data_IF_893534826086
#
_entry.id   IF_893534826086
#
_cell.length_a   1.000
_cell.length_b   1.000
_cell.length_c   1.000
_cell.angle_alpha   90.00
_cell.angle_beta   90.00
_cell.angle_gamma   90.00
#
_symmetry.space_group_name_H-M   'P 1'
#
loop_
_entity.id
_entity.type
_entity.pdbx_description
1 polymer ?
#
# COMPACT_ATOMS: atom_id res chain seq x y z
N UNK A 1 4.44 -1.46 19.97
CA UNK A 1 3.47 -1.91 20.37
C UNK A 1 2.44 -0.60 20.51
N UNK A 2 1.36 -0.52 19.62
CA UNK A 2 0.38 0.37 19.46
C UNK A 2 -1.29 0.10 19.83
N UNK A 3 -1.69 1.06 19.89
CA UNK A 3 -3.52 1.04 20.07
C UNK A 3 -3.84 -0.42 19.17
N UNK A 4 -3.41 -0.11 17.36
CA UNK A 4 -4.08 -1.41 17.17
C UNK A 4 -3.48 -2.65 17.30
N UNK A 5 -2.69 -2.95 18.39
CA UNK A 5 -1.88 -3.76 18.78
C UNK A 5 -3.16 -4.40 20.03
N UNK A 6 -3.41 -3.55 20.47
CA UNK A 6 -3.91 -3.65 22.52
C UNK A 6 -5.48 -4.17 21.99
N UNK A 7 -6.45 -3.20 20.92
CA UNK A 7 -7.70 -3.31 20.43
C UNK A 7 -7.50 -5.10 20.21
N UNK A 8 -6.72 -5.74 18.72
CA UNK A 8 -6.67 -6.47 18.37
C UNK A 8 -6.51 -7.83 19.48
N UNK A 9 -5.46 -7.15 20.53
CA UNK A 9 -4.72 -8.40 21.50
C UNK A 9 -4.08 -9.29 21.12
N UNK A 10 -2.76 -7.96 20.21
CA UNK A 10 -1.78 -8.77 19.83
C UNK A 10 -0.76 -8.44 21.34
N UNK A 11 -1.50 -7.83 21.89
CA UNK A 11 -0.98 -7.43 23.48
C UNK A 11 -1.42 -7.34 24.47
N UNK A 12 -1.02 -7.92 25.61
CA UNK A 12 -1.57 -7.82 27.22
C UNK A 12 -1.58 -6.09 27.64
N UNK A 13 -2.63 -6.14 28.86
CA UNK A 13 -2.63 -5.16 29.56
C UNK A 13 -1.47 -4.36 30.01
N UNK A 14 -0.19 -5.16 29.92
CA UNK A 14 0.95 -4.47 30.36
C UNK A 14 1.82 -4.02 29.20
N UNK A 15 1.67 -4.65 27.93
CA UNK A 15 1.89 -4.41 26.47
C UNK A 15 3.44 -5.53 26.53
N UNK A 16 3.04 -6.80 26.94
CA UNK A 16 3.16 -7.76 26.34
C UNK A 16 3.03 -8.52 25.15
N UNK A 17 3.49 -9.08 24.41
CA UNK A 17 3.33 -9.99 23.36
C UNK A 17 2.07 -10.92 23.69
N UNK A 18 1.42 -10.95 23.31
CA UNK A 18 0.08 -12.30 23.40
C UNK A 18 0.74 -13.72 22.72
N UNK A 19 0.60 -14.34 24.11
CA UNK A 19 1.38 -16.04 23.56
C UNK A 19 0.10 -16.90 24.33
N UNK A 20 -0.82 -17.74 23.22
CA UNK A 20 -0.53 -17.62 21.68
C UNK A 20 -1.11 -16.34 21.38
N UNK A 21 -0.62 -15.73 19.91
CA UNK A 21 -1.22 -14.69 19.50
C UNK A 21 -2.79 -14.99 18.87
N UNK A 22 -3.68 -13.77 19.17
CA UNK A 22 -5.35 -14.03 19.01
C UNK A 22 -5.01 -14.73 17.10
N UNK A 23 -6.02 -15.82 17.41
CA UNK A 23 -6.58 -16.43 16.10
C UNK A 23 -7.39 -15.55 14.84
N UNK A 24 -6.80 -15.91 13.73
CA UNK A 24 -7.30 -15.24 12.54
C UNK A 24 -9.35 -14.68 13.09
N UNK A 25 -9.78 -16.18 13.01
CA UNK A 25 -11.71 -15.65 13.38
C UNK A 25 -11.45 -14.62 14.64
N UNK A 26 -10.75 -14.38 15.77
CA UNK A 26 -10.89 -13.64 16.89
C UNK A 26 -10.42 -12.13 16.16
N UNK A 27 -9.69 -11.89 15.33
CA UNK A 27 -9.36 -10.58 14.96
C UNK A 27 -10.58 -10.34 13.84
N UNK A 28 -10.64 -11.04 13.11
CA UNK A 28 -12.18 -10.79 12.58
C UNK A 28 -12.94 -10.58 13.14
N UNK A 29 -13.49 -11.01 14.27
CA UNK A 29 -14.61 -10.30 14.83
C UNK A 29 -14.47 -9.51 15.98
N UNK A 30 -13.32 -9.12 16.48
CA UNK A 30 -12.93 -7.97 16.69
C UNK A 30 -12.92 -6.31 15.81
N UNK A 31 -12.52 -6.72 14.27
CA UNK A 31 -12.33 -5.81 13.41
C UNK A 31 -14.15 -5.76 13.35
N UNK A 32 -14.54 -6.27 13.25
CA UNK A 32 -16.35 -6.07 12.77
C UNK A 32 -16.97 -5.49 13.71
N UNK A 33 -16.26 -5.97 15.24
CA UNK A 33 -17.39 -5.19 16.21
C UNK A 33 -16.78 -3.56 16.31
N UNK A 34 -16.00 -2.85 15.64
CA UNK A 34 -15.32 -1.82 16.27
C UNK A 34 -16.52 -0.86 15.64
N UNK A 35 -16.39 0.24 16.60
CA UNK A 35 -17.17 1.19 16.25
C UNK A 35 -16.69 2.05 15.09
N UNK A 36 -17.00 3.45 14.14
CA UNK A 36 -16.42 4.13 13.78
C UNK A 36 -15.66 4.69 13.95
N UNK A 37 -15.65 5.25 15.62
CA UNK A 37 -14.69 6.19 16.15
C UNK A 37 -12.96 5.13 16.24
N UNK A 38 -13.29 4.24 16.39
CA UNK A 38 -12.16 2.87 16.83
C UNK A 38 -11.11 2.90 15.08
N UNK A 39 -12.20 2.93 14.05
CA UNK A 39 -11.82 2.52 12.66
C UNK A 39 -10.91 3.96 12.19
N UNK A 40 -11.40 5.36 12.85
CA UNK A 40 -11.09 6.52 12.65
C UNK A 40 -9.55 6.35 13.60
N UNK A 41 -9.98 6.28 14.47
CA UNK A 41 -8.47 6.23 15.11
C UNK A 41 -7.39 5.21 14.59
N UNK A 42 -7.57 3.58 14.44
CA UNK A 42 -6.82 2.97 13.77
C UNK A 42 -6.28 3.46 12.38
N UNK A 43 -7.38 4.46 11.73
CA UNK A 43 -6.74 4.90 10.09
C UNK A 43 -5.49 5.84 10.52
N UNK A 44 -5.85 6.48 11.26
CA UNK A 44 -5.13 7.57 11.95
C UNK A 44 -3.34 6.84 12.48
N UNK A 45 -3.54 5.64 12.60
CA UNK A 45 -2.27 5.12 13.42
C UNK A 45 -1.74 4.37 11.79
N UNK A 46 -1.90 3.75 11.54
CA UNK A 46 -1.92 3.11 10.27
C UNK A 46 -0.93 3.68 9.21
N UNK A 47 -1.72 5.09 8.83
CA UNK A 47 -1.26 6.16 8.31
C UNK A 47 0.36 6.81 8.60
N UNK A 48 -0.10 6.72 9.73
CA UNK A 48 1.23 7.59 10.42
C UNK A 48 2.52 6.12 10.71
N UNK A 49 2.40 5.50 10.54
CA UNK A 49 3.38 3.78 11.21
C UNK A 49 3.89 3.82 9.92
N UNK A 50 5.61 4.09 9.85
CA UNK A 50 6.47 3.66 8.82
C UNK A 50 6.37 1.90 8.73
N UNK A 51 6.98 1.53 7.19
CA UNK A 51 6.91 0.47 6.83
C UNK A 51 7.71 -0.37 8.41
N UNK A 52 8.57 -0.11 8.46
CA UNK A 52 9.59 -0.68 9.66
C UNK A 52 8.93 -0.93 11.43
N UNK A 53 7.91 0.13 10.74
CA UNK A 53 6.88 0.30 12.75
C UNK A 53 6.02 -0.71 12.86
N UNK A 54 5.46 -1.07 11.31
CA UNK A 54 4.76 -2.01 11.38
C UNK A 54 3.99 -3.21 12.17
N UNK A 55 3.30 -3.02 13.09
CA UNK A 55 3.35 -4.30 13.70
C UNK A 55 1.93 -5.29 13.28
N UNK A 56 1.70 -6.34 14.01
CA UNK A 56 1.09 -7.50 13.37
C UNK A 56 -0.61 -6.66 14.18
N UNK A 57 -0.92 -5.81 14.72
CA UNK A 57 -2.13 -4.68 14.64
C UNK A 57 -2.26 -4.09 13.60
N UNK A 58 -1.32 -3.24 13.38
CA UNK A 58 -1.19 -2.33 12.45
C UNK A 58 -1.56 -3.15 10.87
N UNK A 59 -0.60 -4.19 10.52
CA UNK A 59 -1.16 -5.20 9.53
C UNK A 59 -2.15 -5.70 9.26
N UNK A 60 -2.83 -6.24 10.02
CA UNK A 60 -4.23 -6.80 10.16
C UNK A 60 -5.38 -5.24 9.64
N UNK A 61 -5.40 -3.97 10.32
CA UNK A 61 -5.89 -2.88 10.33
C UNK A 61 -6.03 -2.40 8.42
N UNK A 62 -4.42 -2.32 7.99
CA UNK A 62 -4.31 -2.13 6.49
C UNK A 62 -5.00 -3.31 5.27
N UNK A 63 -4.91 -4.44 5.83
CA UNK A 63 -5.84 -5.46 5.36
C UNK A 63 -7.09 -5.57 5.30
N UNK A 64 -7.90 -4.84 6.59
CA UNK A 64 -9.06 -4.48 6.76
C UNK A 64 -9.39 -3.79 5.86
N UNK A 65 -8.64 -2.52 6.02
CA UNK A 65 -9.01 -1.35 4.94
C UNK A 65 -9.32 -1.31 3.32
N UNK A 66 -7.97 -2.45 3.01
CA UNK A 66 -8.01 -2.80 1.93
C UNK A 66 -9.22 -3.80 1.38
N UNK A 67 -10.11 -3.95 2.17
CA UNK A 67 -11.49 -4.80 1.69
C UNK A 67 -12.67 -4.28 2.41
N UNK A 68 -12.75 -3.39 3.20
CA UNK A 68 -13.47 -2.62 3.87
C UNK A 68 -14.76 -2.01 3.37
N UNK A 69 -14.38 -1.22 2.19
CA UNK A 69 -15.67 -0.71 0.65
C UNK A 69 -15.59 -1.35 -0.06
N UNK A 70 -14.92 -2.82 -0.56
CA UNK A 70 -15.30 -3.70 -1.29
C UNK A 70 -16.61 -4.54 -0.64
N UNK A 71 -15.62 -5.22 0.96
CA UNK A 71 -16.93 -6.24 1.22
C UNK A 71 -18.49 -5.78 1.93
N UNK A 72 -17.92 -4.43 2.45
CA UNK A 72 -19.00 -4.02 3.61
C UNK A 72 -19.45 -2.70 2.85
N UNK A 73 -19.92 -1.91 1.68
CA UNK A 73 -19.94 -0.27 0.91
C UNK A 73 -20.55 0.16 1.87
N UNK A 74 -21.59 -0.16 2.96
CA UNK A 74 -22.01 1.13 3.61
C UNK A 74 -21.33 1.36 5.03
N UNK A 75 -20.27 0.26 5.37
CA UNK A 75 -19.64 0.59 6.66
C UNK A 75 -18.61 1.58 6.17
N UNK A 76 -17.94 0.91 4.83
CA UNK A 76 -16.71 1.89 4.38
C UNK A 76 -17.60 3.68 3.88
N UNK A 77 -18.52 3.65 3.15
CA UNK A 77 -18.98 4.98 3.97
C UNK A 77 -19.08 5.71 4.96
N UNK A 78 -20.18 4.81 6.35
CA UNK A 78 -19.64 5.66 7.57
C UNK A 78 -18.81 5.70 7.85
N UNK A 79 -17.46 5.02 7.58
CA UNK A 79 -16.02 5.19 8.03
C UNK A 79 -15.93 6.67 7.55
N UNK A 80 -15.80 6.71 6.04
CA UNK A 80 -15.41 8.13 5.17
C UNK A 80 -16.28 9.53 5.88
N UNK A 81 -17.03 8.89 6.24
CA UNK A 81 -18.29 10.28 7.22
C UNK A 81 -17.77 10.49 8.40
N UNK A 82 -17.42 9.75 9.21
CA UNK A 82 -17.00 9.70 10.51
C UNK A 82 -15.37 10.18 10.57
N UNK A 83 -14.50 9.89 9.52
CA UNK A 83 -13.11 10.60 9.52
C UNK A 83 -13.12 11.47 8.98
N UNK A 84 -14.26 12.18 7.86
CA UNK A 84 -14.76 13.18 7.22
C UNK A 84 -14.77 14.73 8.45
N UNK A 85 -16.12 14.12 9.87
CA UNK A 85 -16.22 14.57 10.68
C UNK A 85 -15.48 14.97 11.81
N UNK A 86 -14.53 13.79 12.40
CA UNK A 86 -13.62 14.09 13.26
C UNK A 86 -11.50 14.25 13.32
N UNK A 87 -11.26 13.53 12.23
CA UNK A 87 -9.89 14.01 12.18
C UNK A 87 -9.79 15.44 11.38
N UNK A 88 -9.21 16.35 12.38
CA UNK A 88 -8.88 17.83 11.82
C UNK A 88 -7.65 17.80 10.58
N UNK A 89 -6.77 16.49 10.33
CA UNK A 89 -5.65 17.42 9.73
C UNK A 89 -5.82 16.84 8.23
N UNK A 90 -5.94 17.29 7.13
CA UNK A 90 -6.48 17.32 5.51
C UNK A 90 -5.43 16.27 5.42
N UNK A 91 -4.44 16.40 5.81
CA UNK A 91 -3.49 15.15 5.08
C UNK A 91 -3.62 13.90 5.62
N UNK A 92 -4.00 13.59 6.45
CA UNK A 92 -4.73 11.83 6.97
C UNK A 92 -6.11 12.10 6.36
N UNK A 93 -6.81 12.76 5.94
CA UNK A 93 -8.05 12.53 5.23
C UNK A 93 -7.86 12.35 3.99
N UNK A 94 -7.18 12.92 3.02
CA UNK A 94 -6.53 12.86 1.76
C UNK A 94 -6.66 11.45 1.45
N UNK A 95 -5.51 10.99 2.52
CA UNK A 95 -5.22 9.77 2.33
C UNK A 95 -6.37 8.29 2.05
N UNK A 96 -7.62 8.65 2.25
CA UNK A 96 -8.87 7.94 1.83
C UNK A 96 -9.07 8.06 0.61
N UNK A 97 -8.79 8.83 -0.35
CA UNK A 97 -8.68 8.80 -1.63
C UNK A 97 -7.44 8.20 -2.20
N UNK A 98 -6.12 8.69 -1.91
CA UNK A 98 -5.31 7.81 -2.33
C UNK A 98 -5.77 6.33 -1.87
N UNK A 99 -5.62 5.74 -0.63
CA UNK A 99 -5.75 4.65 -0.49
C UNK A 99 -7.34 3.61 -0.76
N UNK A 100 -7.42 2.14 -0.61
CA UNK A 100 -8.36 1.48 -1.60
C UNK A 100 -9.89 2.30 -0.82
N UNK A 101 -9.68 2.46 0.47
CA UNK A 101 -11.32 2.93 0.98
C UNK A 101 -12.24 3.94 -0.03
N UNK A 102 -12.12 4.69 -0.48
CA UNK A 102 -13.08 5.64 -1.65
C UNK A 102 -12.45 5.22 -2.88
N UNK A 103 -10.91 4.78 -3.01
CA UNK A 103 -11.20 4.21 -5.17
C UNK A 103 -11.71 3.02 -5.11
N UNK A 104 -12.24 1.86 -4.07
CA UNK A 104 -12.81 0.67 -4.10
C UNK A 104 -14.40 0.63 -3.98
N UNK A 105 -15.05 2.12 -3.91
CA UNK A 105 -16.30 2.26 -3.82
C UNK A 105 -16.46 2.90 -5.31
N UNK A 106 -15.56 3.81 -5.31
CA UNK A 106 -15.80 4.09 -6.97
C UNK A 106 -15.91 3.03 -7.93
N UNK A 107 -14.80 2.10 -7.89
CA UNK A 107 -14.95 1.34 -8.80
C UNK A 107 -15.63 0.07 -8.93
N UNK A 108 -15.92 -0.57 -7.54
CA UNK A 108 -16.70 -1.91 -7.93
C UNK A 108 -18.06 -1.46 -6.99
N UNK A 109 -18.14 -0.23 -6.49
CA UNK A 109 -20.03 -0.22 -5.96
C UNK A 109 -20.01 1.24 -6.29
N UNK A 110 -19.82 2.08 -6.96
CA UNK A 110 -20.28 3.17 -7.51
C UNK A 110 -22.16 3.55 -7.52
N UNK A 111 -22.56 2.48 -8.49
CA UNK A 111 -23.50 2.38 -8.39
C UNK A 111 -24.88 2.68 -7.29
N UNK A 112 -24.39 1.91 -6.15
CA UNK A 112 -24.79 1.61 -4.97
C UNK A 112 -24.41 2.90 -3.97
N UNK A 113 -22.90 3.25 -4.19
CA UNK A 113 -22.62 4.54 -3.58
C UNK A 113 -23.09 5.94 -3.82
N UNK A 114 -23.23 6.14 -4.95
CA UNK A 114 -23.21 7.34 -5.95
C UNK A 114 -24.51 8.21 -4.95
N UNK A 115 -25.43 7.70 -4.44
CA UNK A 115 -26.66 8.20 -4.05
C UNK A 115 -26.55 8.59 -2.34
N UNK A 116 -25.55 8.02 -1.80
CA UNK A 116 -25.19 8.32 -0.27
C UNK A 116 -24.25 9.18 -0.17
N UNK A 117 -22.78 8.90 -1.46
CA UNK A 117 -21.94 10.38 -1.38
C UNK A 117 -22.36 11.34 -1.87
N UNK A 118 -23.88 11.48 -2.77
CA UNK A 118 -24.42 12.72 -3.23
C UNK A 118 -24.89 13.25 -1.74
N UNK A 119 -25.53 12.45 -1.42
CA UNK A 119 -26.26 12.69 -0.10
C UNK A 119 -24.93 13.90 1.24
N UNK A 120 -24.27 12.75 1.58
CA UNK A 120 -23.29 12.94 2.58
C UNK A 120 -22.48 14.82 1.82
N UNK A 121 -22.27 14.34 0.80
CA UNK A 121 -21.65 15.52 -0.11
C UNK A 121 -22.44 17.05 0.07
N UNK A 122 -23.60 16.72 0.21
CA UNK A 122 -24.82 18.28 0.89
C UNK A 122 -24.61 18.55 2.37
N UNK A 123 -23.83 17.77 2.48
CA UNK A 123 -23.77 18.09 4.57
C UNK A 123 -22.47 18.29 4.95
N UNK A 124 -21.69 17.45 3.94
CA UNK A 124 -20.27 17.18 4.68
C UNK A 124 -19.32 18.07 3.23
N UNK A 125 -19.08 19.36 3.27
CA UNK A 125 -18.17 19.97 2.32
C UNK A 125 -16.84 19.63 2.11
N UNK A 126 -16.19 18.80 3.06
CA UNK A 126 -14.73 18.19 2.88
C UNK A 126 -15.06 16.66 1.93
N UNK A 127 -15.95 16.44 1.69
CA UNK A 127 -16.47 15.52 0.73
C UNK A 127 -16.08 15.56 -0.36
N UNK A 128 -16.54 16.75 -0.66
CA UNK A 128 -16.28 17.13 -2.29
C UNK A 128 -15.31 17.99 -2.79
N UNK A 129 -14.14 18.15 -1.80
CA UNK A 129 -13.09 18.38 -2.08
C UNK A 129 -12.18 17.06 -2.04
N UNK A 130 -12.17 15.97 -0.81
CA UNK A 130 -12.07 14.63 -1.17
C UNK A 130 -12.34 14.50 -2.66
N UNK A 131 -13.82 14.31 -3.03
CA UNK A 131 -14.12 13.89 -4.16
C UNK A 131 -13.14 14.15 -5.42
N UNK A 132 -12.55 15.66 -4.78
CA UNK A 132 -11.72 16.62 -6.11
C UNK A 132 -10.29 15.89 -6.72
N UNK A 133 -10.16 14.83 -5.53
CA UNK A 133 -8.78 14.34 -5.58
C UNK A 133 -9.01 13.16 -7.00
N UNK A 134 -10.09 12.18 -7.17
CA UNK A 134 -10.68 11.64 -7.81
C UNK A 134 -10.99 12.00 -8.93
N UNK A 135 -11.67 13.26 -9.30
CA UNK A 135 -11.71 13.48 -10.53
C UNK A 135 -11.06 13.52 -11.70
N UNK A 136 -10.44 13.08 -11.80
CA UNK A 136 -9.76 12.42 -12.93
C UNK A 136 -9.62 11.07 -13.00
N UNK A 137 -9.19 10.55 -12.25
CA UNK A 137 -9.49 9.32 -11.84
C UNK A 137 -11.24 8.55 -13.00
N UNK A 138 -12.11 9.06 -12.46
CA UNK A 138 -13.83 9.10 -12.46
C UNK A 138 -13.40 9.29 -14.35
N UNK A 139 -13.12 10.40 -14.72
CA UNK A 139 -13.26 10.85 -16.00
C UNK A 139 -12.52 10.01 -16.94
N UNK A 140 -11.13 8.96 -16.37
CA UNK A 140 -10.76 8.21 -17.42
C UNK A 140 -10.95 6.66 -16.79
N UNK A 141 -11.88 6.50 -16.32
CA UNK A 141 -12.54 5.34 -16.53
C UNK A 141 -12.50 3.90 -15.36
N UNK A 142 -12.51 5.00 -13.90
CA UNK A 142 -12.35 4.51 -12.92
C UNK A 142 -14.15 4.30 -12.64
N UNK A 143 -15.32 4.48 -13.07
CA UNK A 143 -16.26 4.51 -12.96
C UNK A 143 -16.93 4.12 -13.99
N UNK A 144 -17.83 2.83 -14.11
CA UNK A 144 -18.20 2.30 -15.45
C UNK A 144 -19.35 3.14 -15.84
N UNK A 145 -19.71 3.64 -15.53
CA UNK A 145 -21.41 4.24 -16.26
C UNK A 145 -21.08 6.22 -16.46
N UNK A 146 -20.78 6.35 -17.49
CA UNK A 146 -20.81 7.94 -17.92
C UNK A 146 -21.75 8.89 -17.24
N UNK A 147 -22.86 8.14 -16.95
CA UNK A 147 -24.05 8.61 -16.03
C UNK A 147 -23.44 9.08 -14.63
N UNK A 148 -23.01 8.27 -13.79
CA UNK A 148 -22.66 7.74 -12.86
C UNK A 148 -21.64 8.79 -12.83
N UNK A 149 -20.49 8.48 -13.62
CA UNK A 149 -19.05 9.74 -13.99
C UNK A 149 -19.99 11.36 -13.92
N UNK A 150 -20.44 11.55 -14.08
CA UNK A 150 -21.35 12.92 -14.46
C UNK A 150 -21.91 13.42 -13.19
N UNK A 151 -22.84 12.55 -12.48
CA UNK A 151 -23.03 12.37 -11.15
C UNK A 151 -22.02 12.12 -9.80
N UNK A 152 -20.96 11.99 -9.97
CA UNK A 152 -20.08 11.80 -9.29
C UNK A 152 -19.08 13.61 -9.30
N UNK A 153 -18.87 13.39 -10.56
CA UNK A 153 -18.03 14.26 -11.18
C UNK A 153 -18.82 15.87 -10.51
N UNK A 154 -20.15 15.77 -10.39
CA UNK A 154 -21.00 17.21 -10.12
C UNK A 154 -20.86 17.57 -8.60
N UNK A 155 -20.19 16.69 -7.70
CA UNK A 155 -20.08 16.65 -6.21
C UNK A 155 -18.27 17.26 -5.88
N UNK A 156 -17.54 16.53 -6.91
CA UNK A 156 -16.19 17.02 -6.46
C UNK A 156 -15.98 18.00 -6.95
N UNK A 157 -15.14 18.95 -5.98
CA UNK A 157 -14.24 20.18 -6.04
C UNK A 157 -12.84 20.11 -6.39
N UNK A 158 -12.49 19.49 -7.27
CA UNK A 158 -11.22 19.85 -8.35
C UNK A 158 -10.42 20.79 -7.95
N UNK A 159 -11.14 21.81 -8.48
CA UNK A 159 -10.00 22.90 -7.92
C UNK A 159 -9.85 23.44 -6.30
N UNK A 160 -10.52 23.29 -5.90
CA UNK A 160 -10.78 23.17 -4.15
C UNK A 160 -8.97 21.96 -3.94
N UNK A 161 -9.26 21.21 -4.54
CA UNK A 161 -8.26 19.54 -4.11
C UNK A 161 -7.26 20.08 -4.81
N UNK A 162 -7.15 20.65 -6.19
CA UNK A 162 -5.89 21.08 -6.53
C UNK A 162 -5.05 22.34 -6.45
N UNK A 163 -6.03 23.20 -5.37
CA UNK A 163 -5.17 24.40 -4.66
C UNK A 163 -4.77 23.97 -3.85
N UNK A 164 -5.30 23.22 -2.86
CA UNK A 164 -4.72 22.43 -1.87
C UNK A 164 -3.39 21.37 -1.85
N UNK A 165 -3.44 20.76 -2.66
CA UNK A 165 -2.02 20.00 -3.36
C UNK A 165 -0.72 21.18 -3.64
N UNK A 166 -1.28 22.45 -4.30
CA UNK A 166 -0.47 23.12 -4.79
C UNK A 166 0.42 23.61 -3.77
N UNK A 167 -0.19 23.86 -2.23
CA UNK A 167 0.30 24.43 -1.21
C UNK A 167 1.13 23.78 -0.16
N UNK A 168 0.68 22.40 -0.10
CA UNK A 168 1.13 21.48 0.55
C UNK A 168 2.50 20.63 -0.41
N UNK A 169 2.69 20.78 -1.39
CA UNK A 169 3.71 20.67 -2.36
C UNK A 169 4.97 21.07 -2.11
N UNK A 170 5.78 20.66 -1.42
CA UNK A 170 7.44 21.17 -0.93
C UNK A 170 8.20 20.99 -2.63
N UNK A 171 8.76 22.14 -2.57
CA UNK A 171 9.61 21.92 -4.03
C UNK A 171 11.17 21.60 -3.43
N UNK A 172 11.26 20.04 -3.95
CA UNK A 172 12.06 19.28 -3.56
C UNK A 172 12.90 19.83 -4.85
N UNK A 173 14.64 20.06 -4.82
CA UNK A 173 15.16 18.67 -6.23
C UNK A 173 15.30 18.25 -6.38
N UNK A 174 14.39 16.94 -7.45
CA UNK A 174 14.09 15.84 -8.09
C UNK A 174 15.42 14.90 -7.77
N UNK A 175 15.06 14.17 -7.46
CA UNK A 175 16.42 13.12 -7.61
C UNK A 175 16.68 12.22 -8.93
N UNK A 176 18.11 11.98 -9.40
CA UNK A 176 18.24 11.96 -10.21
C UNK A 176 18.42 9.97 -9.86
N UNK A 177 17.64 9.19 -9.97
CA UNK A 177 18.45 8.29 -9.48
C UNK A 177 18.87 7.14 -10.35
N UNK A 178 18.63 7.29 -11.78
CA UNK A 178 19.83 6.67 -12.48
C UNK A 178 21.06 7.63 -12.18
N UNK A 179 21.59 8.49 -11.73
CA UNK A 179 23.30 8.96 -11.85
C UNK A 179 23.42 8.29 -10.26
N UNK A 180 23.01 8.02 -9.42
CA UNK A 180 22.99 7.45 -7.94
C UNK A 180 23.84 6.21 -8.61
N UNK A 181 25.10 5.97 -7.73
CA UNK A 181 25.62 4.32 -7.34
C UNK A 181 24.92 3.52 -6.57
N UNK A 182 25.32 2.07 -7.31
CA UNK A 182 24.06 1.01 -6.55
C UNK A 182 24.00 1.20 -4.90
N UNK A 183 25.02 1.31 -4.15
CA UNK A 183 24.91 1.48 -2.55
C UNK A 183 24.00 2.76 -2.54
N UNK A 184 23.92 3.63 -2.73
CA UNK A 184 23.75 4.90 -2.50
C UNK A 184 22.02 4.66 -3.23
N UNK A 185 21.96 4.50 -4.53
CA UNK A 185 20.07 3.78 -4.96
C UNK A 185 19.61 2.47 -4.12
N UNK A 186 20.26 1.82 -3.77
CA UNK A 186 19.84 0.90 -2.53
C UNK A 186 19.55 1.76 -1.21
N UNK A 187 20.29 2.72 -0.20
CA UNK A 187 20.14 2.96 0.52
C UNK A 187 18.93 4.45 0.26
N UNK A 188 18.88 4.48 -0.60
CA UNK A 188 17.76 5.52 -0.86
C UNK A 188 16.18 4.90 -0.91
N UNK A 189 16.24 3.85 -1.94
CA UNK A 189 15.62 2.92 -2.07
C UNK A 189 14.76 2.34 -0.19
N UNK A 190 15.66 1.95 0.70
CA UNK A 190 15.52 1.76 2.02
C UNK A 190 14.79 2.77 2.89
N UNK A 191 15.06 4.06 2.06
CA UNK A 191 14.61 5.22 3.25
C UNK A 191 13.40 5.55 2.37
N UNK A 192 12.95 5.53 1.48
CA UNK A 192 11.76 6.50 0.39
C UNK A 192 10.81 4.70 1.17
N UNK A 193 11.09 3.94 0.76
CA UNK A 193 10.55 2.54 1.08
C UNK A 193 10.10 2.66 2.16
N UNK A 194 10.45 2.99 3.76
CA UNK A 194 10.09 2.57 5.06
C UNK A 194 9.36 3.75 5.87
N UNK A 195 9.10 4.97 4.88
CA UNK A 195 8.50 5.93 5.41
C UNK A 195 6.28 5.49 5.72
N UNK A 196 5.68 6.17 6.47
CA UNK A 196 4.80 5.93 6.27
C UNK A 196 3.67 6.44 5.08
N UNK A 197 2.63 5.92 5.25
CA UNK A 197 1.99 6.62 3.91
C UNK A 197 1.68 7.90 3.91
N UNK A 198 1.52 9.04 5.34
CA UNK A 198 1.44 10.13 5.26
C UNK A 198 2.72 11.02 5.13
N UNK A 199 4.14 10.51 5.03
CA UNK A 199 5.28 11.16 4.87
C UNK A 199 5.52 10.44 3.31
N UNK A 200 5.44 9.37 2.32
CA UNK A 200 5.13 9.26 0.94
C UNK A 200 4.39 10.21 0.22
N UNK A 201 3.14 10.84 0.88
CA UNK A 201 2.48 11.86 0.14
C UNK A 201 3.53 13.31 0.19
N UNK A 202 3.89 13.30 1.60
CA UNK A 202 4.85 15.02 1.49
C UNK A 202 5.73 14.57 0.17
N UNK A 203 6.03 13.60 0.08
CA UNK A 203 7.91 13.20 -0.52
C UNK A 203 7.37 13.08 -2.16
N UNK A 204 8.14 13.63 -3.33
CA UNK A 204 8.25 13.97 -4.66
C UNK A 204 8.90 12.98 -5.10
N UNK A 205 10.03 12.28 -3.89
CA UNK A 205 10.96 10.87 -4.72
C UNK A 205 10.05 9.50 -4.39
N UNK A 206 9.28 9.18 -3.71
CA UNK A 206 8.45 8.41 -3.37
C UNK A 206 7.49 7.87 -4.84
N UNK A 207 7.03 8.83 -5.68
CA UNK A 207 6.62 8.43 -7.02
C UNK A 207 7.92 7.90 -8.32
N UNK A 208 8.53 9.18 -8.25
CA UNK A 208 9.98 8.72 -9.22
C UNK A 208 10.92 7.89 -8.73
N UNK A 209 11.10 7.04 -7.81
CA UNK A 209 11.72 5.92 -7.15
C UNK A 209 10.45 4.63 -7.96
N UNK A 210 9.54 4.43 -7.65
CA UNK A 210 8.50 3.57 -8.17
C UNK A 210 8.53 3.34 -9.69
N UNK A 211 8.71 5.07 -10.37
CA UNK A 211 8.83 5.02 -11.85
C UNK A 211 10.47 4.72 -12.07
N UNK A 212 11.27 5.03 -11.74
CA UNK A 212 12.50 4.33 -11.85
C UNK A 212 12.36 2.59 -11.91
N UNK A 213 12.46 2.02 -10.93
CA UNK A 213 12.39 0.76 -10.36
C UNK A 213 11.14 -0.10 -11.78
N UNK A 214 10.27 0.40 -12.12
CA UNK A 214 9.59 0.35 -13.05
C UNK A 214 10.35 -0.10 -14.24
N UNK A 215 11.10 1.01 -14.60
CA UNK A 215 12.13 1.01 -15.98
C UNK A 215 13.15 0.19 -15.89
N UNK A 216 13.72 0.20 -14.71
CA UNK A 216 14.65 -0.60 -14.37
C UNK A 216 14.53 -2.14 -14.76
N UNK A 217 13.36 -2.60 -13.75
CA UNK A 217 12.71 -4.03 -14.40
C UNK A 217 12.45 -4.04 -15.79
N UNK A 218 12.17 -3.12 -16.41
CA UNK A 218 11.71 -3.62 -17.79
C UNK A 218 12.81 -3.55 -18.52
N UNK A 219 13.66 -2.87 -18.59
CA UNK A 219 14.71 -2.10 -19.73
C UNK A 219 15.74 -2.95 -18.94
N UNK A 220 16.49 -3.39 -17.68
CA UNK A 220 17.90 -3.50 -17.30
C UNK A 220 17.59 -4.93 -15.97
N UNK A 221 16.38 -5.83 -16.03
CA UNK A 221 15.96 -6.42 -14.91
C UNK A 221 17.85 -7.58 -14.39
N UNK A 222 18.37 -7.75 -15.41
CA UNK A 222 19.52 -7.67 -14.57
C UNK A 222 20.45 -6.62 -13.71
N UNK A 223 20.08 -5.53 -13.99
CA UNK A 223 20.67 -4.68 -12.78
C UNK A 223 19.55 -4.25 -11.87
N UNK A 224 18.08 -4.65 -12.41
CA UNK A 224 17.40 -5.01 -10.91
C UNK A 224 17.55 -5.82 -9.51
N UNK A 225 17.98 -7.44 -10.45
CA UNK A 225 18.70 -7.75 -9.62
C UNK A 225 19.69 -7.63 -8.60
N UNK A 226 20.93 -6.90 -8.98
CA UNK A 226 21.97 -6.42 -8.58
C UNK A 226 20.98 -5.11 -7.54
N UNK A 227 20.09 -4.51 -7.58
CA UNK A 227 19.91 -3.68 -6.50
C UNK A 227 19.19 -4.46 -5.58
N UNK A 228 18.45 -5.56 -6.00
CA UNK A 228 17.49 -6.26 -4.66
C UNK A 228 18.59 -7.16 -3.95
N UNK A 229 19.92 -7.33 -4.72
CA UNK A 229 20.93 -7.99 -3.44
C UNK A 229 21.35 -7.09 -2.70
N UNK A 230 21.63 -5.76 -3.43
CA UNK A 230 22.64 -4.70 -2.67
C UNK A 230 21.41 -4.06 -1.41
N UNK A 231 20.25 -4.17 -1.34
CA UNK A 231 19.17 -3.88 -0.53
C UNK A 231 19.30 -4.74 0.42
N UNK A 232 19.25 -6.23 -0.01
CA UNK A 232 19.62 -7.57 0.88
C UNK A 232 20.44 -7.13 1.72
N UNK A 233 21.78 -6.64 1.17
CA UNK A 233 22.88 -6.59 2.19
C UNK A 233 22.92 -5.78 3.40
N UNK A 234 22.13 -4.51 3.37
CA UNK A 234 21.93 -3.80 4.06
C UNK A 234 20.61 -3.41 5.02
N UNK A 235 19.54 -4.61 4.54
CA UNK A 235 18.31 -4.29 5.17
C UNK A 235 18.04 -5.98 6.26
N UNK A 236 17.26 -5.89 7.14
CA UNK A 236 17.09 -7.15 7.74
C UNK A 236 15.50 -7.04 8.17
N UNK A 237 15.41 -5.86 8.42
CA UNK A 237 13.63 -5.73 8.81
C UNK A 237 12.28 -6.80 7.57
N UNK A 238 11.90 -7.59 8.56
CA UNK A 238 10.82 -8.30 7.99
C UNK A 238 10.02 -7.77 7.07
N UNK A 239 9.51 -6.80 7.49
CA UNK A 239 8.24 -5.69 6.55
C UNK A 239 9.09 -5.15 5.29
N UNK A 240 10.56 -5.20 5.51
CA UNK A 240 10.93 -4.48 4.24
C UNK A 240 11.26 -5.19 3.27
N UNK A 241 11.62 -6.75 3.98
CA UNK A 241 11.95 -7.76 2.78
C UNK A 241 11.09 -8.24 2.65
N UNK A 242 9.53 -8.35 2.80
CA UNK A 242 7.84 -8.68 2.19
C UNK A 242 7.50 -7.74 1.35
N UNK A 243 8.21 -6.53 1.10
CA UNK A 243 7.69 -5.84 0.21
C UNK A 243 8.66 -5.64 -0.96
N UNK A 244 10.32 -5.89 -0.52
CA UNK A 244 11.18 -6.31 -1.50
C UNK A 244 11.20 -7.57 -2.72
N UNK A 245 10.58 -8.49 -1.51
CA UNK A 245 10.35 -9.83 -2.31
C UNK A 245 8.60 -9.74 -3.05
N UNK A 246 7.97 -9.13 -2.80
CA UNK A 246 6.78 -9.02 -3.39
C UNK A 246 6.42 -7.76 -4.28
N UNK A 247 7.27 -7.08 -4.33
CA UNK A 247 7.81 -5.95 -5.09
C UNK A 247 8.50 -6.32 -6.17
N UNK A 248 9.60 -5.10 -5.99
CA UNK A 248 11.25 -5.31 -7.14
C UNK A 248 11.01 -7.14 -7.33
N UNK A 249 11.61 -7.83 -6.60
CA UNK A 249 12.18 -8.76 -6.74
C UNK A 249 10.89 -10.14 -7.38
N UNK A 250 10.12 -9.68 -7.17
CA UNK A 250 8.59 -10.37 -8.31
C UNK A 250 8.47 -9.43 -9.21
N UNK A 251 8.49 -8.53 -9.61
CA UNK A 251 8.12 -7.62 -10.51
C UNK A 251 9.26 -8.18 -11.53
N UNK A 252 10.80 -8.17 -11.59
CA UNK A 252 11.75 -8.40 -12.34
C UNK A 252 11.95 -10.20 -12.89
N UNK A 253 10.88 -10.61 -11.97
CA UNK A 253 10.68 -12.45 -12.57
C UNK A 253 10.17 -11.98 -14.04
N UNK A 254 10.33 -12.89 -15.03
CA UNK A 254 9.76 -12.87 -16.15
C UNK A 254 8.55 -14.21 -16.42
N UNK A 255 7.79 -13.92 -17.10
CA UNK A 255 6.92 -15.32 -17.02
C UNK A 255 7.31 -16.61 -17.65
N UNK A 256 8.37 -15.68 -18.61
CA UNK A 256 8.85 -17.09 -19.50
C UNK A 256 10.72 -17.35 -19.39
N UNK A 257 11.03 -18.56 -19.35
CA UNK A 257 12.26 -18.65 -19.12
C UNK A 257 13.74 -17.80 -19.61
N UNK A 258 14.77 -17.64 -19.18
CA UNK A 258 15.75 -16.70 -19.67
C UNK A 258 17.09 -16.69 -18.82
N UNK A 259 17.57 -15.24 -19.08
CA UNK A 259 18.84 -15.51 -18.48
C UNK A 259 18.85 -14.84 -17.18
N UNK A 260 17.34 -14.08 -16.69
CA UNK A 260 16.81 -13.38 -15.63
C UNK A 260 16.77 -14.61 -14.68
N UNK A 261 15.97 -15.90 -15.24
CA UNK A 261 16.20 -17.08 -14.50
C UNK A 261 17.00 -17.65 -14.02
N UNK A 262 17.78 -17.97 -14.75
CA UNK A 262 19.21 -18.53 -14.49
C UNK A 262 20.12 -17.87 -13.41
N UNK A 263 19.54 -16.47 -13.12
CA UNK A 263 20.43 -15.50 -12.47
C UNK A 263 19.85 -15.56 -11.22
N UNK A 264 18.52 -15.49 -10.75
CA UNK A 264 17.66 -15.81 -9.64
C UNK A 264 17.72 -17.02 -9.24
N UNK A 265 17.83 -18.35 -9.55
CA UNK A 265 18.01 -19.19 -9.56
C UNK A 265 19.90 -19.84 -8.97
N UNK A 266 21.00 -19.08 -9.64
CA UNK A 266 21.98 -19.25 -9.28
C UNK A 266 22.15 -18.63 -8.07
N UNK A 267 21.58 -17.43 -7.77
CA UNK A 267 21.52 -16.61 -6.32
C UNK A 267 20.78 -17.27 -5.64
N UNK A 268 19.69 -18.05 -5.46
CA UNK A 268 18.94 -18.35 -4.48
C UNK A 268 19.82 -19.76 -3.91
N UNK A 269 20.40 -20.86 -4.63
CA UNK A 269 21.49 -21.63 -4.45
C UNK A 269 22.97 -21.03 -4.14
N UNK A 270 23.13 -19.92 -4.14
CA UNK A 270 24.43 -19.60 -3.28
C UNK A 270 24.02 -18.57 -2.29
N UNK A 271 23.24 -17.73 -2.00
CA UNK A 271 22.85 -17.04 -1.27
C UNK A 271 21.48 -17.25 -0.08
N UNK A 272 21.78 -18.18 1.04
CA UNK A 272 20.86 -18.77 1.75
C UNK A 272 19.50 -17.49 2.06
N UNK A 273 20.36 -16.05 2.72
CA UNK A 273 19.16 -14.80 2.35
C UNK A 273 18.46 -14.73 1.06
N UNK A 274 19.06 -14.79 0.06
CA UNK A 274 17.85 -14.54 -0.85
C UNK A 274 17.41 -15.65 -1.54
N UNK A 275 17.58 -17.10 -0.88
CA UNK A 275 16.77 -17.78 -1.12
C UNK A 275 15.39 -17.48 -0.35
N UNK A 276 15.52 -17.11 1.10
CA UNK A 276 14.39 -17.20 1.72
C UNK A 276 13.64 -15.99 1.62
N UNK A 277 14.50 -14.60 0.76
CA UNK A 277 13.57 -13.54 -0.32
C UNK A 277 12.68 -14.11 -0.79
N UNK A 278 13.17 -15.10 -1.93
CA UNK A 278 12.70 -16.06 -2.93
C UNK A 278 11.10 -16.51 -2.04
N UNK A 279 11.41 -16.73 -0.48
CA UNK A 279 10.28 -17.30 -0.43
C UNK A 279 9.26 -16.48 -0.54
N UNK A 280 8.97 -14.63 -0.35
CA UNK A 280 8.00 -14.18 -0.63
C UNK A 280 7.65 -13.67 -1.40
N UNK A 281 7.76 -14.52 -3.10
CA UNK A 281 7.32 -13.83 -4.58
C UNK A 281 5.81 -15.12 -4.75
N UNK A 282 5.31 -14.08 -5.65
CA UNK A 282 4.14 -14.87 -6.01
C UNK A 282 4.37 -15.20 -7.22
N UNK A 283 4.55 -16.57 -7.48
CA UNK A 283 4.70 -17.12 -9.01
C UNK A 283 3.54 -16.69 -9.80
N UNK A 284 2.57 -15.78 -10.13
CA UNK A 284 1.69 -15.69 -10.77
C UNK A 284 1.97 -15.56 -12.37
N UNK A 285 1.19 -16.08 -13.25
CA UNK A 285 1.11 -15.66 -14.57
C UNK A 285 2.38 -16.73 -14.86
N UNK A 286 3.46 -17.47 -14.36
CA UNK A 286 4.84 -17.49 -15.08
C UNK A 286 4.18 -19.19 -15.74
N UNK A 287 5.02 -19.35 -16.98
CA UNK A 287 5.15 -21.05 -17.26
C UNK A 287 4.82 -21.92 -16.26
N UNK A 288 4.66 -23.35 -16.71
CA UNK A 288 4.84 -24.43 -15.48
C UNK A 288 6.27 -24.79 -14.95
N UNK A 289 7.14 -24.39 -16.42
CA UNK A 289 8.60 -24.58 -16.56
C UNK A 289 9.22 -23.91 -15.16
N UNK A 290 9.18 -22.55 -15.71
CA UNK A 290 9.68 -21.51 -14.66
C UNK A 290 9.40 -21.61 -13.19
N UNK A 291 8.40 -21.85 -13.03
CA UNK A 291 7.31 -21.83 -11.73
C UNK A 291 8.03 -23.20 -11.24
N UNK A 292 8.26 -24.27 -11.88
CA UNK A 292 9.14 -25.76 -11.15
C UNK A 292 10.73 -25.23 -10.60
N UNK A 293 11.09 -24.55 -11.65
CA UNK A 293 12.94 -23.99 -11.38
C UNK A 293 12.80 -23.21 -10.15
N UNK A 294 11.91 -22.11 -10.03
CA UNK A 294 11.67 -21.52 -8.80
C UNK A 294 11.68 -21.56 -7.33
N UNK A 295 10.47 -22.90 -7.75
CA UNK A 295 10.04 -23.91 -6.19
C UNK A 295 10.91 -24.13 -5.57
N UNK A 296 11.95 -24.94 -6.81
CA UNK A 296 13.03 -25.80 -6.45
C UNK A 296 14.35 -25.25 -5.56
N UNK A 297 14.38 -23.87 -6.30
CA UNK A 297 15.31 -22.81 -6.09
C UNK A 297 15.23 -22.10 -4.27
N UNK A 298 13.73 -22.02 -4.41
CA UNK A 298 13.47 -21.47 -3.07
C UNK A 298 13.57 -22.74 -2.35
N UNK A 299 13.10 -24.13 -2.10
CA UNK A 299 13.12 -24.94 -1.16
C UNK A 299 11.87 -24.69 -0.38
N UNK A 300 12.33 -25.73 0.79
CA UNK A 300 11.27 -26.03 1.99
C UNK A 300 11.44 -24.36 2.27
N UNK A 301 10.10 -23.57 2.01
CA UNK A 301 10.17 -21.92 3.47
C UNK A 301 10.04 -22.24 4.52
N UNK A 302 11.09 -21.94 6.04
CA UNK A 302 10.69 -21.59 7.04
C UNK A 302 10.98 -20.26 7.32
N UNK A 303 9.73 -20.08 7.63
CA UNK A 303 9.90 -18.68 8.43
C UNK A 303 10.02 -18.93 10.09
#
# INVERSE_FOLDING_TARGET
MGWCDEVLGFCDASGGKADPPPAAEEIEARLASLTTDDLVRAWREVCTTGLKDQTDGTHAFTMYFDRLSHETPERGIAFIEAELASEPDDEIVMLLAEGKVLGQLLVFHARRAAPALQELALRQPRLRWLMGAKAASIRSGMVESPELQRRLLAIADEQGYRAWREKMRKPAEPTEFAALPLPELAAAWVEITSRSDLERERDEDWGAMFDFQQDLVSNDPLGALELVKVILEIEDDPNMLGLLAAGLLEDLIPEEDGPVIDAVVAEAERNPRFRRLLGGVWFYGMSPEVAARLETARGEVTW
#
